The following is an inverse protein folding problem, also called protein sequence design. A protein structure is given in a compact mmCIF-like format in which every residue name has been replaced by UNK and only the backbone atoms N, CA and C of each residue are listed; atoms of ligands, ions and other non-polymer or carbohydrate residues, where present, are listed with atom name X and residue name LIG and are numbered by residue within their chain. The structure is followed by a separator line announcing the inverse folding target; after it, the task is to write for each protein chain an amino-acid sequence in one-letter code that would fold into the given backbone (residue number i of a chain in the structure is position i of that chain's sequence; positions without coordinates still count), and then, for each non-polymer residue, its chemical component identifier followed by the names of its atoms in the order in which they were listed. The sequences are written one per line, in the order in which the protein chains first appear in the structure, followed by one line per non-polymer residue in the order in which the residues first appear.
data_IF_839708398818
#
_entry.id   IF_839708398818
#
_cell.length_a   1.000
_cell.length_b   1.000
_cell.length_c   1.000
_cell.angle_alpha   90.00
_cell.angle_beta   90.00
_cell.angle_gamma   90.00
#
_symmetry.space_group_name_H-M   'P 1'
#
loop_
_entity.id
_entity.type
_entity.pdbx_description
1 polymer ?
#
# COMPACT_ATOMS: atom_id res chain seq x y z
N UNK A 1 2.89 -14.96 3.10
CA UNK A 1 2.37 -13.48 1.99
C UNK A 1 3.69 -13.34 0.88
N UNK A 2 3.53 -13.62 -0.36
CA UNK A 2 4.40 -13.23 -1.53
C UNK A 2 4.38 -11.93 -1.72
N UNK A 3 5.34 -11.39 -2.38
CA UNK A 3 5.51 -10.24 -3.21
C UNK A 3 4.58 -10.30 -4.28
N UNK A 4 3.37 -8.92 -4.68
CA UNK A 4 2.72 -9.03 -5.47
C UNK A 4 2.79 -7.74 -6.45
N UNK A 5 2.65 -7.57 -7.79
CA UNK A 5 2.69 -7.08 -8.61
C UNK A 5 1.48 -6.90 -9.11
N UNK A 6 0.85 -5.84 -9.87
CA UNK A 6 0.16 -5.56 -11.27
C UNK A 6 -0.43 -6.96 -12.17
N UNK A 7 0.78 -6.98 -12.41
CA UNK A 7 0.83 -8.34 -13.57
C UNK A 7 1.43 -9.89 -13.03
N UNK A 8 2.17 -9.54 -11.92
CA UNK A 8 2.56 -11.11 -11.06
C UNK A 8 2.64 -10.97 -9.93
N UNK A 9 2.14 -12.60 -9.53
CA UNK A 9 2.49 -13.06 -7.75
C UNK A 9 1.06 -13.21 -7.49
N UNK A 10 0.66 -14.40 -6.38
CA UNK A 10 -0.57 -14.77 -5.98
C UNK A 10 -1.97 -13.72 -5.71
N UNK A 11 -1.30 -12.58 -5.21
CA UNK A 11 -2.37 -11.45 -4.79
C UNK A 11 -2.42 -9.83 -5.95
N UNK A 12 -2.02 -10.42 -7.60
CA UNK A 12 -2.14 -9.49 -8.12
C UNK A 12 -3.11 -8.66 -8.19
N UNK A 13 -4.40 -9.01 -7.78
CA UNK A 13 -6.08 -8.99 -8.50
C UNK A 13 -5.86 -7.32 -7.01
N UNK A 14 -5.32 -7.79 -5.91
CA UNK A 14 -4.88 -6.66 -4.68
C UNK A 14 -3.88 -5.86 -5.53
N UNK A 15 -3.18 -6.26 -6.21
CA UNK A 15 -2.09 -4.94 -6.51
C UNK A 15 -2.38 -4.17 -7.59
N UNK A 16 -3.69 -4.52 -8.79
CA UNK A 16 -4.68 -4.15 -9.20
C UNK A 16 -5.35 -3.26 -8.72
N UNK A 17 -5.69 -3.45 -7.76
CA UNK A 17 -7.12 -2.88 -7.11
C UNK A 17 -6.84 -1.71 -6.30
N UNK A 18 -5.39 -1.72 -6.00
CA UNK A 18 -5.06 -0.86 -4.72
C UNK A 18 -3.80 -0.46 -5.11
N UNK A 19 -3.56 -0.07 -6.58
CA UNK A 19 -2.51 0.55 -7.45
C UNK A 19 -0.97 0.50 -7.11
N UNK A 20 -0.20 -0.73 -6.42
CA UNK A 20 1.19 -0.85 -5.49
C UNK A 20 1.62 -2.49 -5.84
N UNK A 21 2.51 -2.34 -5.52
CA UNK A 21 3.43 -3.18 -5.11
C UNK A 21 3.63 -3.96 -3.54
N UNK A 22 3.31 -4.66 -3.69
CA UNK A 22 3.39 -5.44 -2.04
C UNK A 22 3.22 -6.74 -1.39
N UNK A 23 3.92 -7.04 -0.15
CA UNK A 23 3.47 -8.28 -0.21
C UNK A 23 1.99 -8.47 0.87
N UNK A 24 1.07 -8.49 0.08
CA UNK A 24 -0.58 -8.36 -0.10
C UNK A 24 -0.92 -10.05 1.27
N UNK A 25 -1.65 -9.43 1.83
CA UNK A 25 -2.36 -11.20 1.97
C UNK A 25 -4.39 -10.78 2.13
N UNK A 26 -5.18 -10.41 2.62
CA UNK A 26 -6.35 -9.95 2.52
C UNK A 26 -6.04 -8.89 1.96
N UNK A 27 -5.47 -8.18 0.91
CA UNK A 27 -5.12 -7.30 0.54
C UNK A 27 -4.09 -6.60 1.11
N UNK A 28 -4.47 -5.37 1.89
CA UNK A 28 -3.51 -4.73 3.17
C UNK A 28 -4.23 -4.56 4.28
N UNK A 29 -3.39 -3.91 5.33
CA UNK A 29 -3.52 -2.87 6.03
C UNK A 29 -2.67 -1.86 5.93
N UNK A 30 -1.26 -2.11 5.06
CA UNK A 30 -0.54 -0.79 4.74
C UNK A 30 0.32 -1.09 3.15
N UNK A 31 0.09 0.13 2.40
CA UNK A 31 0.27 0.12 0.99
C UNK A 31 1.39 1.68 0.63
N UNK A 32 2.41 1.11 1.53
CA UNK A 32 3.16 2.57 0.92
C UNK A 32 3.83 2.73 -0.29
N UNK A 33 3.66 1.83 -1.05
CA UNK A 33 3.87 1.66 -2.20
C UNK A 33 2.47 2.19 -3.50
N UNK A 34 1.35 2.24 -2.68
CA UNK A 34 -0.01 2.80 -3.51
C UNK A 34 0.41 4.39 -3.94
N UNK A 35 -0.72 5.18 -4.94
CA UNK A 35 -0.75 6.37 -5.40
C UNK A 35 -0.41 7.25 -4.17
N UNK A 36 0.55 8.58 -4.70
CA UNK A 36 0.33 9.71 -3.71
C UNK A 36 -0.62 10.46 -4.66
N UNK A 37 -1.67 10.63 -3.03
CA UNK A 37 -2.85 11.02 -3.28
C UNK A 37 -2.79 12.36 -2.34
N UNK A 38 -1.57 13.14 -1.94
CA UNK A 38 -1.52 13.83 -1.83
C UNK A 38 -2.38 14.23 -0.16
N UNK A 39 -2.52 13.22 0.71
CA UNK A 39 -3.70 13.73 2.00
C UNK A 39 -4.63 12.97 1.94
N UNK A 40 -5.78 13.71 2.35
CA UNK A 40 -7.11 13.20 2.26
C UNK A 40 -7.68 12.66 1.10
N UNK A 41 -8.08 11.76 0.48
CA UNK A 41 -8.82 11.63 -0.83
C UNK A 41 -10.04 10.51 -0.48
N UNK A 42 -10.95 10.96 -1.72
CA UNK A 42 -12.34 9.91 -1.59
C UNK A 42 -12.31 8.36 -2.03
N UNK A 43 -11.19 7.98 -2.74
CA UNK A 43 -10.98 6.29 -2.83
C UNK A 43 -10.45 5.40 -1.67
N UNK A 44 -10.64 4.40 -1.78
CA UNK A 44 -10.67 3.48 -0.62
C UNK A 44 -9.31 2.85 -0.79
N UNK A 45 -8.13 3.10 -0.04
CA UNK A 45 -7.02 1.91 0.33
C UNK A 45 -6.00 2.32 -0.96
N UNK A 46 -6.05 2.80 -1.84
CA UNK A 46 -5.58 3.26 -3.07
C UNK A 46 -4.28 4.13 -3.13
N UNK A 47 -4.22 4.75 -1.91
CA UNK A 47 -3.10 5.90 -1.65
C UNK A 47 -2.18 5.28 -1.09
N UNK A 48 -0.99 6.28 -0.57
CA UNK A 48 0.06 5.74 0.25
C UNK A 48 -0.32 5.19 1.65
N UNK A 49 -1.11 4.20 2.01
CA UNK A 49 -1.93 3.96 3.35
C UNK A 49 -1.18 3.44 4.19
N UNK A 50 -1.56 3.93 5.97
CA UNK A 50 -1.32 2.93 6.63
C UNK A 50 -2.56 2.95 7.68
N UNK A 51 -3.35 1.84 8.01
CA UNK A 51 -4.08 1.99 8.66
C UNK A 51 -4.45 2.03 9.88
N UNK A 52 -3.70 1.47 10.56
CA UNK A 52 -3.48 1.95 12.27
C UNK A 52 -2.60 3.43 12.54
N UNK A 53 -2.46 4.01 11.25
CA UNK A 53 -1.93 5.35 11.55
C UNK A 53 -3.04 6.43 10.92
N UNK A 54 -3.46 6.45 9.96
CA UNK A 54 -4.59 7.26 9.21
C UNK A 54 -5.62 6.87 8.70
N UNK A 55 -5.89 5.61 8.90
CA UNK A 55 -6.61 5.01 7.78
C UNK A 55 -6.77 4.62 6.83
N UNK A 56 -8.10 4.33 5.99
CA UNK A 56 -7.51 3.80 4.30
C UNK A 56 -7.77 5.11 3.45
N UNK A 57 -8.46 6.29 3.64
CA UNK A 57 -8.60 7.72 3.12
C UNK A 57 -7.53 8.72 3.41
N UNK A 58 -6.42 8.30 3.49
CA UNK A 58 -5.23 9.59 3.94
C UNK A 58 -4.20 8.62 3.37
N UNK A 59 -3.65 9.13 2.08
CA UNK A 59 -2.28 9.18 1.30
C UNK A 59 -1.12 9.84 2.14
N UNK A 60 -0.08 9.06 2.52
CA UNK A 60 1.27 9.99 3.66
C UNK A 60 1.89 10.72 2.53
N UNK A 61 2.02 12.09 2.97
CA UNK A 61 3.23 12.66 1.99
C UNK A 61 4.37 12.36 2.11
N UNK A 62 4.75 11.19 3.39
CA UNK A 62 6.36 10.82 3.34
C UNK A 62 6.49 9.76 3.93
N UNK A 63 6.69 8.28 3.17
CA UNK A 63 7.26 7.48 3.77
C UNK A 63 8.93 6.91 3.55
N UNK A 64 9.40 6.18 4.33
CA UNK A 64 10.73 5.51 4.38
C UNK A 64 10.92 4.20 4.93
N UNK A 65 11.50 3.25 4.22
CA UNK A 65 11.88 2.19 4.52
C UNK A 65 13.42 1.99 4.68
N UNK A 66 13.61 1.52 6.04
CA UNK A 66 14.99 1.00 6.81
C UNK A 66 15.36 -0.32 7.00
N UNK A 67 16.53 -0.56 6.86
CA UNK A 67 16.93 -1.70 7.96
C UNK A 67 18.13 -1.33 8.49
N UNK A 68 18.65 -1.82 9.59
CA UNK A 68 20.51 -1.75 10.26
C UNK A 68 20.36 -3.17 10.57
N UNK A 69 22.41 -3.50 10.15
CA UNK A 69 22.29 -4.81 11.03
C UNK A 69 22.20 -4.72 12.37
N UNK A 70 21.93 -5.85 13.06
CA UNK A 70 21.95 -5.99 13.93
C UNK A 70 22.95 -6.33 15.30
#
# INVERSE_FOLDING_TARGET
MQFSTVDNGPSSACAQQFKGGFWYSLCHTVNINGLYLQGKHDSTADGINWYGFRGYHYSLKFTEMKIRPH
#
